data_IF_555533266468
#
_entry.id   IF_555533266468
#
_cell.length_a   1.000
_cell.length_b   1.000
_cell.length_c   1.000
_cell.angle_alpha   90.00
_cell.angle_beta   90.00
_cell.angle_gamma   90.00
#
_symmetry.space_group_name_H-M   'P 1'
#
loop_
_entity.id
_entity.type
_entity.pdbx_description
1 polymer ?
#
# COMPACT_ATOMS: atom_id res chain seq x y z
N UNK A 1 14.88 -1.63 -12.03
CA UNK A 1 14.13 -3.08 -10.86
C UNK A 1 15.01 -2.92 -10.24
N UNK A 2 13.28 -3.84 -9.37
CA UNK A 2 13.94 -3.65 -7.86
C UNK A 2 14.40 -4.72 -7.41
N UNK A 3 15.88 -4.84 -6.56
CA UNK A 3 16.44 -6.02 -6.45
C UNK A 3 15.75 -6.93 -5.18
N UNK A 4 14.35 -6.43 -5.20
CA UNK A 4 13.33 -7.45 -3.87
C UNK A 4 12.35 -7.88 -4.60
N UNK A 5 12.58 -8.70 -5.91
CA UNK A 5 11.32 -9.17 -6.78
C UNK A 5 10.89 -10.36 -6.13
N UNK A 6 9.70 -11.38 -6.70
CA UNK A 6 9.28 -12.33 -5.49
C UNK A 6 10.06 -13.51 -6.94
N UNK A 7 10.21 -14.34 -6.13
CA UNK A 7 10.98 -15.90 -7.05
C UNK A 7 10.24 -17.13 -6.26
N UNK A 8 9.29 -17.52 -7.64
CA UNK A 8 7.75 -18.43 -7.72
C UNK A 8 8.63 -19.82 -7.40
N UNK A 9 7.75 -20.61 -6.65
CA UNK A 9 6.59 -20.99 -6.86
C UNK A 9 6.40 -20.92 -5.15
N UNK A 10 7.74 -20.34 -4.50
CA UNK A 10 7.68 -20.32 -2.93
C UNK A 10 7.76 -18.90 -2.33
N UNK A 11 7.22 -17.98 -3.77
CA UNK A 11 6.77 -16.45 -2.63
C UNK A 11 8.64 -15.99 -2.24
N UNK A 12 9.47 -16.29 -2.32
CA UNK A 12 10.48 -16.29 -1.66
C UNK A 12 10.80 -14.32 -2.45
N UNK A 13 11.78 -13.59 -1.52
CA UNK A 13 12.24 -12.37 -2.19
C UNK A 13 13.90 -12.38 -2.82
N UNK A 14 14.31 -12.12 -4.05
CA UNK A 14 14.76 -12.53 -4.95
C UNK A 14 15.85 -11.70 -4.13
N UNK A 15 16.24 -10.71 -3.30
CA UNK A 15 17.25 -9.75 -2.77
C UNK A 15 17.93 -10.11 -1.67
N UNK A 16 16.63 -10.87 -0.56
CA UNK A 16 16.76 -11.29 1.05
C UNK A 16 16.59 -12.87 0.95
N UNK A 17 15.95 -13.50 0.40
CA UNK A 17 15.11 -14.73 0.72
C UNK A 17 14.19 -14.81 1.70
N UNK A 18 13.70 -13.58 2.38
CA UNK A 18 12.43 -13.72 3.41
C UNK A 18 11.52 -13.72 2.13
N UNK A 19 10.14 -14.05 2.85
CA UNK A 19 8.50 -13.74 2.29
C UNK A 19 8.30 -13.06 1.50
N UNK A 20 8.19 -12.58 0.40
CA UNK A 20 7.85 -11.62 -0.63
C UNK A 20 6.48 -11.64 -0.12
N UNK A 21 6.27 -9.98 -0.68
CA UNK A 21 6.93 -8.93 0.11
C UNK A 21 7.61 -8.90 0.91
N UNK A 22 9.31 -8.65 0.75
CA UNK A 22 9.65 -8.59 2.40
C UNK A 22 9.77 -6.68 2.55
N UNK A 23 10.51 -6.25 3.75
CA UNK A 23 9.72 -5.37 4.44
C UNK A 23 10.80 -4.21 3.37
N UNK A 24 11.92 -4.67 2.64
CA UNK A 24 12.31 -3.49 1.43
C UNK A 24 11.46 -3.51 0.23
N UNK A 25 10.68 -4.36 0.15
CA UNK A 25 9.81 -4.31 -0.72
C UNK A 25 8.43 -3.82 -0.49
N UNK A 26 7.70 -3.95 -0.06
CA UNK A 26 7.20 -2.82 1.12
C UNK A 26 7.02 -1.56 0.86
N UNK A 27 8.41 -0.89 1.38
CA UNK A 27 8.75 0.35 1.45
C UNK A 27 8.56 0.86 0.29
N UNK A 28 9.32 0.09 -0.87
CA UNK A 28 9.51 0.64 -2.25
C UNK A 28 8.16 0.53 -3.03
N UNK A 29 7.22 -0.46 -2.72
CA UNK A 29 6.35 -0.17 -3.57
C UNK A 29 4.88 0.78 -2.76
N UNK A 30 5.31 1.31 -1.39
CA UNK A 30 4.49 2.38 -0.99
C UNK A 30 4.88 3.62 -1.29
N UNK A 31 6.23 3.75 -1.56
CA UNK A 31 6.68 4.84 -2.63
C UNK A 31 6.81 5.02 -3.36
N UNK A 32 6.64 4.08 -4.31
CA UNK A 32 6.10 3.49 -5.90
C UNK A 32 4.98 4.27 -6.61
N UNK A 33 4.19 3.69 -5.58
CA UNK A 33 1.97 4.08 -5.59
C UNK A 33 2.01 4.84 -4.38
N UNK A 34 2.32 6.47 -3.98
CA UNK A 34 2.24 6.91 -3.11
C UNK A 34 0.53 7.38 -3.17
N UNK A 35 0.84 8.23 -4.41
CA UNK A 35 -0.60 8.72 -4.76
C UNK A 35 -1.54 7.88 -5.43
N UNK A 36 -1.48 6.69 -5.53
CA UNK A 36 -1.95 5.65 -5.82
C UNK A 36 -2.23 4.01 -5.02
N UNK A 37 -2.67 4.32 -3.79
CA UNK A 37 -3.23 3.15 -2.76
C UNK A 37 -3.82 2.21 -3.36
N UNK A 38 -4.71 2.57 -4.26
CA UNK A 38 -5.61 1.53 -4.81
C UNK A 38 -4.65 0.45 -5.97
N UNK A 39 -4.20 1.38 -6.78
CA UNK A 39 -3.49 0.68 -7.64
C UNK A 39 -2.37 -0.18 -7.02
N UNK A 40 -2.02 0.05 -5.82
CA UNK A 40 -0.86 -1.11 -5.44
C UNK A 40 -1.81 -2.11 -4.81
N UNK A 41 -2.82 -1.90 -4.50
CA UNK A 41 -3.66 -2.82 -4.34
C UNK A 41 -4.17 -4.17 -4.93
N UNK A 42 -4.45 -3.40 -5.76
CA UNK A 42 -5.03 -4.10 -7.00
C UNK A 42 -3.70 -4.68 -8.14
N UNK A 43 -3.04 -4.08 -8.06
CA UNK A 43 -0.87 -4.72 -8.45
C UNK A 43 -1.06 -6.16 -7.52
N UNK A 44 -0.86 -5.73 -6.39
CA UNK A 44 -0.76 -6.94 -5.44
C UNK A 44 -1.76 -8.21 -5.06
N UNK A 45 -2.91 -7.83 -5.60
CA UNK A 45 -4.00 -8.85 -5.84
C UNK A 45 -3.66 -9.62 -6.94
N UNK A 46 -3.49 -9.53 -8.12
CA UNK A 46 -2.99 -10.43 -9.04
C UNK A 46 -1.96 -11.33 -8.65
N UNK A 47 -0.63 -10.87 -7.42
CA UNK A 47 0.17 -11.43 -7.25
C UNK A 47 -0.22 -12.39 -6.34
N UNK A 48 -1.28 -12.45 -5.13
CA UNK A 48 -2.39 -12.85 -4.65
C UNK A 48 -2.80 -14.28 -5.03
N UNK A 49 -3.53 -13.99 -5.68
CA UNK A 49 -4.06 -15.32 -6.90
C UNK A 49 -3.04 -16.09 -6.87
N UNK A 50 -2.18 -15.73 -7.70
CA UNK A 50 -1.20 -16.17 -8.46
C UNK A 50 -0.29 -16.91 -7.17
N UNK A 51 -0.20 -16.29 -5.93
CA UNK A 51 0.17 -16.85 -4.76
C UNK A 51 -0.94 -18.04 -3.99
N UNK A 52 -2.23 -17.84 -4.22
CA UNK A 52 -2.98 -19.23 -4.15
C UNK A 52 -2.75 -20.36 -4.78
N UNK A 53 -2.58 -19.94 -6.12
CA UNK A 53 -1.88 -21.19 -6.97
C UNK A 53 -1.29 -21.82 -6.16
N UNK A 54 0.07 -21.84 -6.33
CA UNK A 54 1.71 -21.49 -6.30
C UNK A 54 2.00 -22.69 -4.92
N UNK A 55 0.48 -22.11 -3.80
CA UNK A 55 0.99 -22.75 -2.11
C UNK A 55 -0.50 -22.60 -1.59
N UNK A 56 -1.16 -23.91 -2.26
CA UNK A 56 -2.15 -24.44 -1.87
C UNK A 56 -2.80 -24.80 -0.27
N UNK A 57 -1.58 -24.83 0.06
CA UNK A 57 -1.43 -25.51 1.51
C UNK A 57 -1.32 -24.19 2.49
N UNK A 58 -1.40 -23.34 1.92
CA UNK A 58 -1.49 -21.83 2.99
C UNK A 58 -3.19 -21.43 2.64
N UNK A 59 -3.16 -21.08 4.40
CA UNK A 59 -4.42 -20.61 4.39
C UNK A 59 -4.59 -19.24 3.64
N UNK A 60 -6.03 -19.00 2.77
CA UNK A 60 -5.94 -17.95 2.41
C UNK A 60 -5.95 -16.81 3.05
N UNK A 61 -6.38 -16.42 4.35
CA UNK A 61 -6.16 -15.22 5.38
C UNK A 61 -4.53 -15.29 5.60
N UNK A 62 -3.84 -16.15 5.34
CA UNK A 62 -2.29 -15.56 5.93
C UNK A 62 -1.91 -14.94 4.63
N UNK A 63 -2.65 -15.42 3.20
CA UNK A 63 -2.02 -15.03 2.09
C UNK A 63 -2.22 -13.45 2.18
N UNK A 64 -4.08 -13.55 2.05
CA UNK A 64 -4.25 -11.73 2.18
C UNK A 64 -3.47 -11.08 3.14
N UNK A 65 -3.47 -11.37 4.10
CA UNK A 65 -2.31 -10.38 5.62
C UNK A 65 -1.03 -10.25 4.55
N UNK A 66 -0.36 -10.93 3.91
CA UNK A 66 0.99 -10.85 3.73
C UNK A 66 0.46 -10.10 2.50
N UNK A 67 0.07 -9.95 1.58
CA UNK A 67 0.39 -9.33 0.52
C UNK A 67 -0.87 -8.18 0.41
N UNK A 68 -1.78 -8.20 1.22
CA UNK A 68 -2.87 -7.23 1.19
C UNK A 68 -3.20 -6.34 2.32
N UNK A 69 -2.92 -6.84 3.42
CA UNK A 69 -3.07 -5.98 5.36
C UNK A 69 -1.97 -5.21 5.32
N UNK A 70 -1.25 -4.79 4.45
CA UNK A 70 -0.50 -3.50 5.26
C UNK A 70 -1.31 -2.23 4.04
N UNK A 71 -1.58 -2.27 3.07
CA UNK A 71 -1.68 -1.69 1.75
C UNK A 71 -2.83 -0.09 2.16
N UNK A 72 -3.50 -0.68 3.21
CA UNK A 72 -4.88 0.17 3.61
C UNK A 72 -4.69 1.47 4.38
N UNK A 73 -3.18 1.10 4.60
CA UNK A 73 -2.75 2.51 6.07
C UNK A 73 -2.97 4.23 5.59
N UNK A 74 -3.31 4.06 4.35
CA UNK A 74 -2.90 5.60 3.58
C UNK A 74 -4.42 6.48 3.82
N UNK A 75 -5.28 5.90 3.63
CA UNK A 75 -6.81 6.04 3.67
C UNK A 75 -7.05 6.90 5.13
N UNK A 76 -6.57 6.47 5.92
CA UNK A 76 -6.72 7.32 7.63
C UNK A 76 -6.07 8.65 7.79
N UNK A 77 -4.86 8.68 7.27
CA UNK A 77 -3.95 9.83 7.15
C UNK A 77 -4.03 10.69 6.44
N UNK A 78 -5.35 11.05 5.53
CA UNK A 78 -5.45 12.12 4.59
C UNK A 78 -5.82 13.52 5.28
N UNK A 79 -4.97 14.36 5.72
CA UNK A 79 -5.72 15.07 6.03
C UNK A 79 -6.77 16.08 5.66
N UNK A 80 -7.79 16.11 6.25
CA UNK A 80 -8.90 17.08 6.34
C UNK A 80 -8.27 18.19 5.17
N UNK A 81 -8.89 18.50 3.99
CA UNK A 81 -8.62 19.69 2.98
C UNK A 81 -8.87 20.64 3.90
N UNK A 82 -8.20 22.08 4.34
CA UNK A 82 -8.33 22.71 5.31
C UNK A 82 -9.73 23.46 4.31
N UNK A 83 -10.40 23.45 4.80
CA UNK A 83 -12.08 24.14 4.21
C UNK A 83 -11.01 25.90 4.13
N UNK A 84 -11.66 26.46 3.77
CA UNK A 84 -10.87 27.96 3.41
C UNK A 84 -12.04 28.77 4.20
N UNK A 85 -11.16 28.94 5.24
CA UNK A 85 -11.29 30.11 6.70
C UNK A 85 -11.82 31.79 5.74
N UNK A 86 -13.52 31.42 5.48
CA UNK A 86 -13.94 32.91 5.06
C UNK A 86 -13.57 33.82 6.00
N UNK A 87 -12.63 34.67 5.54
CA UNK A 87 -12.49 35.75 6.22
C UNK A 87 -13.32 36.82 6.10
N UNK A 88 -14.12 36.73 7.33
CA UNK A 88 -15.14 37.88 8.15
C UNK A 88 -14.17 39.07 8.28
N UNK A 89 -14.03 39.89 7.01
CA UNK A 89 -13.51 41.63 7.53
C UNK A 89 -14.35 42.01 8.43
N UNK A 90 -13.70 42.96 9.30
CA UNK A 90 -14.38 43.75 10.29
C UNK A 90 -15.49 44.94 9.21
N UNK A 91 -16.47 45.22 9.80
CA UNK A 91 -16.80 46.67 9.27
C UNK A 91 -16.49 47.65 10.19
N UNK A 92 -15.90 48.26 10.02
CA UNK A 92 -15.64 49.67 11.21
C UNK A 92 -17.24 50.27 10.73
N UNK A 93 -17.62 50.91 11.75
CA UNK A 93 -18.28 52.01 11.75
C UNK A 93 -17.83 53.68 11.71
N UNK A 94 -17.54 53.97 10.89
CA UNK A 94 -16.99 55.86 10.97
C UNK A 94 -17.77 56.68 11.83
N UNK A 95 -17.24 57.11 12.82
CA UNK A 95 -17.28 58.33 13.74
C UNK A 95 -16.77 59.28 13.87
#
# INVERSE_FOLDING_TARGET
MSVHGPVMPIWSCGGCGLPWPCQTRKRELRAEYADAPVSLALYLGSYLVQATEDMPWTSAGVLHRRFLGWTRETELSKPAVQQPSTATVPVEPNR
#
